data_IF_340714914290
#
_entry.id   IF_340714914290
#
_cell.length_a   1.000
_cell.length_b   1.000
_cell.length_c   1.000
_cell.angle_alpha   90.00
_cell.angle_beta   90.00
_cell.angle_gamma   90.00
#
_symmetry.space_group_name_H-M   'P 1'
#
loop_
_entity.id
_entity.type
_entity.pdbx_description
1 polymer ?
#
# COMPACT_ATOMS: atom_id res chain seq x y z
N UNK A 1 9.55 -16.60 3.14
CA UNK A 1 9.71 -14.90 2.28
C UNK A 1 8.90 -14.58 3.84
N UNK A 2 9.32 -13.05 3.72
CA UNK A 2 9.26 -12.26 4.59
C UNK A 2 7.54 -11.26 4.52
N UNK A 3 6.51 -11.57 4.95
CA UNK A 3 5.44 -10.54 5.05
C UNK A 3 5.61 -9.35 5.46
N UNK A 4 4.50 -8.51 4.79
CA UNK A 4 4.45 -6.96 5.00
C UNK A 4 3.12 -6.58 5.56
N UNK A 5 3.25 -6.40 6.84
CA UNK A 5 1.48 -6.25 7.51
C UNK A 5 1.67 -4.38 7.09
N UNK A 6 0.62 -4.29 6.92
CA UNK A 6 0.13 -2.94 6.15
C UNK A 6 -0.85 -2.38 7.64
N UNK A 7 -0.78 -0.60 7.97
CA UNK A 7 -1.70 -0.75 9.40
C UNK A 7 -2.89 0.67 8.68
N UNK A 8 -3.72 1.09 8.95
CA UNK A 8 -4.79 1.54 8.52
C UNK A 8 -4.95 3.38 8.53
N UNK A 9 -4.75 4.26 7.37
CA UNK A 9 -4.25 5.91 7.64
C UNK A 9 -5.75 6.27 8.29
N UNK A 10 -5.50 7.34 9.14
CA UNK A 10 -6.47 8.46 9.62
C UNK A 10 -7.67 9.09 8.53
N UNK A 11 -7.34 9.34 7.28
CA UNK A 11 -8.69 8.97 6.33
C UNK A 11 -8.98 8.02 5.62
N UNK A 12 -8.76 6.71 5.95
CA UNK A 12 -9.51 5.71 5.90
C UNK A 12 -10.18 5.08 7.23
N UNK A 13 -9.18 5.80 8.35
CA UNK A 13 -10.47 5.06 9.53
C UNK A 13 -11.60 6.50 10.05
N UNK A 14 -11.62 7.22 9.42
CA UNK A 14 -12.07 8.13 9.33
C UNK A 14 -13.57 7.74 8.40
N UNK A 15 -13.42 7.86 6.78
CA UNK A 15 -14.03 7.02 5.80
C UNK A 15 -14.66 5.73 6.41
N UNK A 16 -14.51 5.00 6.68
CA UNK A 16 -15.10 3.70 7.60
C UNK A 16 -15.72 4.30 8.20
N UNK A 17 -15.32 4.60 9.58
CA UNK A 17 -16.68 4.55 10.64
C UNK A 17 -17.45 5.36 10.60
N UNK A 18 -17.61 6.75 9.31
CA UNK A 18 -18.59 7.89 9.06
C UNK A 18 -19.71 6.82 8.11
N UNK A 19 -19.21 6.47 7.28
CA UNK A 19 -19.83 5.03 6.57
C UNK A 19 -20.82 4.63 7.28
N UNK A 20 -20.25 3.91 8.10
CA UNK A 20 -20.38 2.22 9.23
C UNK A 20 -21.42 2.77 9.77
N UNK A 21 -21.48 4.20 11.03
CA UNK A 21 -22.25 3.74 11.87
C UNK A 21 -23.09 5.95 11.40
N UNK A 22 -22.58 6.55 10.72
CA UNK A 22 -23.54 7.73 10.44
C UNK A 22 -24.05 7.78 9.36
N UNK A 23 -24.15 7.16 8.20
CA UNK A 23 -24.41 7.10 7.03
C UNK A 23 -23.85 7.82 5.90
N UNK A 24 -22.90 8.22 6.50
CA UNK A 24 -22.14 9.11 5.14
C UNK A 24 -22.10 8.39 4.25
N UNK A 25 -22.14 8.80 3.09
CA UNK A 25 -22.17 8.38 1.59
C UNK A 25 -20.50 8.28 1.75
N UNK A 26 -19.74 6.88 1.33
CA UNK A 26 -18.73 7.15 0.57
C UNK A 26 -18.62 5.95 -0.20
N UNK A 27 -17.88 6.53 -1.75
CA UNK A 27 -17.89 5.61 -2.63
C UNK A 27 -16.40 4.89 -2.13
N UNK A 28 -16.76 3.63 -2.24
CA UNK A 28 -15.24 3.14 -2.06
C UNK A 28 -14.84 2.89 -3.23
N UNK A 29 -13.05 2.80 -3.56
CA UNK A 29 -12.22 2.89 -4.59
C UNK A 29 -12.34 1.96 -5.63
N UNK A 30 -12.67 2.14 -7.08
CA UNK A 30 -12.43 0.98 -7.22
C UNK A 30 -11.34 -0.15 -7.99
N UNK A 31 -10.19 0.91 -7.60
CA UNK A 31 -9.52 0.43 -7.61
C UNK A 31 -8.38 0.36 -6.64
N UNK A 32 -7.21 0.02 -6.04
CA UNK A 32 -6.65 0.53 -5.33
C UNK A 32 -4.83 0.01 -5.96
N UNK A 33 -3.90 1.14 -5.26
CA UNK A 33 -2.33 0.77 -5.96
C UNK A 33 -1.75 1.36 -5.04
N UNK A 34 -0.73 0.16 -4.84
CA UNK A 34 0.60 0.02 -4.11
C UNK A 34 1.54 1.32 -4.95
N UNK A 35 2.29 1.78 -3.53
CA UNK A 35 3.26 2.92 -3.62
C UNK A 35 4.38 2.65 -2.65
N UNK A 36 5.70 3.20 -3.45
CA UNK A 36 6.70 2.71 -2.23
C UNK A 36 7.36 4.44 -1.88
N UNK A 37 7.86 4.26 -0.62
CA UNK A 37 8.04 5.20 0.30
C UNK A 37 9.66 5.00 0.93
N UNK A 38 10.02 6.21 0.62
CA UNK A 38 11.70 6.59 1.46
C UNK A 38 11.37 6.94 2.35
N UNK A 39 10.45 7.55 3.10
CA UNK A 39 10.07 7.47 4.47
C UNK A 39 8.92 6.84 4.75
N UNK A 40 8.54 7.09 6.15
CA UNK A 40 7.43 6.58 6.78
C UNK A 40 5.93 7.02 6.36
N UNK A 41 5.17 7.01 5.33
CA UNK A 41 3.77 8.06 5.19
C UNK A 41 3.00 8.17 6.79
N UNK A 42 3.04 7.29 8.07
CA UNK A 42 2.14 7.55 9.42
C UNK A 42 1.21 7.52 8.87
N UNK A 43 0.16 7.42 9.56
CA UNK A 43 -1.03 7.23 9.51
C UNK A 43 -1.89 8.73 8.93
N UNK A 44 -1.10 9.82 9.15
CA UNK A 44 -1.42 11.79 8.74
C UNK A 44 -0.84 11.36 7.02
N UNK A 45 -0.36 10.40 6.48
CA UNK A 45 0.16 10.66 5.27
C UNK A 45 1.17 11.61 4.65
N UNK A 46 2.34 11.70 5.48
CA UNK A 46 3.18 12.61 5.71
C UNK A 46 4.59 12.07 4.69
N UNK A 47 4.49 10.96 3.94
CA UNK A 47 5.49 10.18 3.90
C UNK A 47 6.24 10.53 2.37
N UNK A 48 7.35 10.75 2.49
CA UNK A 48 7.74 11.09 0.88
C UNK A 48 7.71 9.44 -0.28
N UNK A 49 6.82 9.80 -1.03
CA UNK A 49 6.81 8.93 -2.17
C UNK A 49 7.90 8.92 -2.95
N UNK A 50 8.27 7.68 -3.58
CA UNK A 50 9.52 7.61 -4.65
C UNK A 50 8.79 8.23 -5.46
N UNK A 51 10.03 9.20 -5.84
CA UNK A 51 8.98 9.89 -7.44
C UNK A 51 10.80 10.17 -8.68
N UNK A 52 10.04 9.79 -10.09
CA UNK A 52 11.19 9.72 -11.11
C UNK A 52 11.82 8.44 -11.58
N UNK A 53 12.81 8.35 -12.36
CA UNK A 53 13.59 6.60 -12.43
C UNK A 53 12.24 5.96 -13.04
N UNK A 54 10.97 5.85 -14.01
CA UNK A 54 10.26 5.25 -14.05
C UNK A 54 9.71 4.58 -13.43
N UNK A 55 9.28 4.98 -12.41
CA UNK A 55 8.41 4.99 -11.12
C UNK A 55 7.11 5.09 -11.29
N UNK A 56 6.14 4.49 -11.14
CA UNK A 56 4.75 4.77 -11.21
C UNK A 56 3.88 3.65 -10.52
N UNK A 57 3.20 3.99 -9.39
CA UNK A 57 2.20 2.90 -8.67
C UNK A 57 1.71 1.88 -9.50
N UNK A 58 2.09 0.61 -8.93
CA UNK A 58 1.24 -0.23 -9.46
C UNK A 58 -0.21 -0.96 -9.06
N UNK A 59 -1.53 -1.16 -9.84
CA UNK A 59 -2.27 -1.60 -9.20
C UNK A 59 -2.64 -3.15 -9.07
N UNK A 60 -3.01 -3.18 -7.46
CA UNK A 60 -2.88 -4.29 -6.79
C UNK A 60 -4.43 -4.75 -6.52
N UNK A 61 -5.03 -6.12 -5.91
CA UNK A 61 -6.00 -6.56 -5.95
C UNK A 61 -5.76 -7.19 -5.19
N UNK A 62 -7.06 -7.51 -3.88
CA UNK A 62 -6.99 -8.31 -2.51
C UNK A 62 -8.29 -9.27 -2.99
N UNK A 63 -7.61 -10.77 -2.34
CA UNK A 63 -8.57 -11.56 -1.88
C UNK A 63 -10.20 -11.18 -1.03
N UNK A 64 -10.82 -12.71 -1.33
CA UNK A 64 -11.91 -12.12 0.04
C UNK A 64 -11.21 -12.33 1.62
N UNK A 65 -11.97 -11.16 2.44
CA UNK A 65 -11.39 -11.14 3.70
C UNK A 65 -11.53 -12.72 4.36
N UNK A 66 -10.38 -12.82 4.93
CA UNK A 66 -10.76 -14.20 6.12
C UNK A 66 -11.00 -13.08 7.47
N UNK A 67 -11.76 -13.75 8.05
CA UNK A 67 -12.24 -13.25 9.58
C UNK A 67 -11.94 -14.41 10.63
N UNK A 68 -11.38 -14.03 11.42
CA UNK A 68 -11.12 -14.91 12.37
C UNK A 68 -10.95 -13.87 13.86
N UNK A 69 -11.05 -14.45 15.05
CA UNK A 69 -11.82 -13.68 16.23
C UNK A 69 -12.15 -12.21 16.23
N UNK A 70 -11.40 -11.11 16.40
CA UNK A 70 -11.56 -9.96 16.29
C UNK A 70 -10.87 -9.24 15.25
N UNK A 71 -10.44 -10.07 14.02
CA UNK A 71 -9.51 -9.58 13.39
C UNK A 71 -10.03 -9.83 11.75
N UNK A 72 -9.77 -8.81 11.10
CA UNK A 72 -10.50 -9.57 9.05
C UNK A 72 -8.74 -8.98 8.66
N UNK A 73 -8.18 -9.93 7.73
CA UNK A 73 -7.12 -10.47 7.29
C UNK A 73 -7.36 -10.07 5.94
N UNK A 74 -6.76 -9.63 4.77
CA UNK A 74 -6.76 -9.77 3.06
C UNK A 74 -5.15 -9.86 2.86
N UNK A 75 -5.22 -10.68 1.66
CA UNK A 75 -3.88 -10.64 1.21
C UNK A 75 -3.66 -10.15 -0.54
N UNK A 76 -2.81 -9.59 -1.25
CA UNK A 76 -2.90 -9.52 -2.70
C UNK A 76 -3.36 -11.12 -3.27
N UNK A 77 -3.36 -11.09 -4.13
CA UNK A 77 -3.90 -12.36 -4.98
C UNK A 77 -3.36 -12.38 -6.65
N UNK A 78 -2.19 -11.35 -6.79
CA UNK A 78 -1.53 -11.46 -7.83
C UNK A 78 0.25 -11.28 -7.28
N UNK A 79 0.80 -11.38 -8.04
CA UNK A 79 2.20 -10.89 -8.37
C UNK A 79 1.78 -9.15 -8.71
N UNK A 80 2.50 -8.42 -8.04
CA UNK A 80 2.76 -6.64 -8.87
C UNK A 80 4.09 -6.30 -8.96
N UNK A 81 4.16 -6.38 -9.84
CA UNK A 81 5.45 -5.54 -10.60
C UNK A 81 5.87 -4.31 -11.27
N UNK A 82 6.34 -3.70 -10.47
CA UNK A 82 7.41 -2.06 -10.75
C UNK A 82 8.20 -1.84 -12.22
N UNK A 83 7.54 -0.92 -12.96
CA UNK A 83 8.98 -0.73 -14.01
C UNK A 83 10.55 -1.23 -13.81
N UNK A 84 10.95 -1.11 -14.44
CA UNK A 84 12.30 -1.66 -14.01
C UNK A 84 13.05 0.03 -13.97
N UNK A 85 13.87 0.47 -12.77
CA UNK A 85 14.40 1.77 -12.35
C UNK A 85 15.24 2.10 -13.57
N UNK A 86 14.94 3.25 -14.13
CA UNK A 86 15.61 3.63 -15.21
C UNK A 86 16.68 5.13 -14.57
N UNK A 87 16.71 5.15 -12.96
CA UNK A 87 17.30 6.11 -12.53
C UNK A 87 17.82 5.49 -11.34
N UNK A 88 18.44 5.92 -10.08
CA UNK A 88 18.42 5.76 -8.46
C UNK A 88 17.28 6.06 -8.22
N UNK A 89 15.94 5.23 -7.53
CA UNK A 89 15.22 5.81 -6.66
C UNK A 89 15.35 5.51 -4.79
N UNK A 90 16.50 5.50 -4.42
CA UNK A 90 17.08 5.09 -3.06
C UNK A 90 16.50 4.30 -2.30
N UNK A 91 16.51 4.24 -0.72
CA UNK A 91 16.24 2.90 0.14
C UNK A 91 14.80 3.47 0.37
N UNK A 92 14.24 1.86 -0.23
CA UNK A 92 12.66 1.89 0.06
C UNK A 92 12.64 1.47 1.82
N UNK A 93 11.69 1.93 2.38
CA UNK A 93 11.49 1.67 3.56
C UNK A 93 9.80 1.35 4.13
N UNK A 94 9.20 1.86 3.12
CA UNK A 94 7.92 1.31 3.27
C UNK A 94 6.88 1.59 1.91
N UNK A 95 6.05 1.26 2.27
CA UNK A 95 4.97 0.97 1.28
C UNK A 95 3.47 1.63 1.76
N UNK A 96 2.75 2.10 1.10
CA UNK A 96 1.26 2.42 0.95
C UNK A 96 0.30 1.91 0.15
N UNK A 97 -1.15 1.88 0.62
CA UNK A 97 -2.13 1.36 -0.57
C UNK A 97 -2.56 2.85 -0.83
N UNK A 98 -2.90 3.13 -2.21
CA UNK A 98 -3.40 4.65 -2.36
C UNK A 98 -4.95 4.34 -3.13
N UNK A 99 -5.99 5.17 -3.46
CA UNK A 99 -7.10 4.78 -3.94
C UNK A 99 -7.31 5.37 -5.57
N UNK A 100 -5.73 6.10 -5.55
CA UNK A 100 -5.65 7.01 -7.10
C UNK A 100 -4.34 5.99 -7.64
N UNK A 101 -3.90 5.98 -9.11
CA UNK A 101 -2.65 6.57 -9.50
C UNK A 101 -1.40 7.23 -9.57
N UNK A 102 -1.97 8.12 -9.24
CA UNK A 102 -1.93 9.33 -9.10
C UNK A 102 -2.61 10.39 -7.93
N UNK A 103 -1.61 10.74 -7.11
CA UNK A 103 -2.20 11.89 -6.15
C UNK A 103 -3.49 10.79 -5.09
N UNK A 104 -4.54 11.55 -5.19
CA UNK A 104 -5.42 10.10 -4.13
C UNK A 104 -4.63 10.43 -2.19
N UNK A 105 -5.44 9.16 -2.20
CA UNK A 105 -5.21 9.29 -0.47
C UNK A 105 -4.72 7.81 0.05
N UNK A 106 -3.90 8.24 0.86
CA UNK A 106 -3.64 6.88 1.60
C UNK A 106 -4.46 6.38 2.32
N UNK A 107 -4.27 4.78 1.78
CA UNK A 107 -5.74 3.76 2.63
C UNK A 107 -4.75 2.88 3.74
N UNK A 108 -3.69 2.84 3.40
CA UNK A 108 -2.90 1.42 4.43
C UNK A 108 -1.46 1.76 4.10
N UNK A 109 -0.82 1.74 5.04
CA UNK A 109 0.70 1.70 4.88
C UNK A 109 1.69 0.93 6.13
N UNK A 110 2.79 0.51 5.53
CA UNK A 110 3.40 -0.46 6.41
C UNK A 110 4.80 -0.48 6.21
N UNK A 111 6.05 -0.85 7.33
CA UNK A 111 7.57 -0.51 6.75
C UNK A 111 7.69 -2.35 6.28
N UNK A 112 8.87 -1.94 5.14
CA UNK A 112 9.31 -3.24 4.79
C UNK A 112 9.96 -3.62 5.63
N UNK A 113 9.97 -5.22 5.71
CA UNK A 113 10.77 -5.88 6.81
C UNK A 113 12.43 -5.68 6.78
N UNK A 114 13.06 -5.95 5.58
CA UNK A 114 13.98 -5.62 4.90
C UNK A 114 14.05 -4.48 3.78
N UNK A 115 14.39 -2.93 4.01
CA UNK A 115 14.42 -2.43 3.22
C UNK A 115 15.71 -2.30 2.17
N UNK A 116 15.57 -2.34 0.82
CA UNK A 116 16.54 -2.22 -0.22
C UNK A 116 16.75 -1.23 -0.72
N UNK A 117 17.91 -0.86 -1.05
CA UNK A 117 18.05 0.35 -2.47
C UNK A 117 17.78 0.00 -3.73
N UNK A 118 16.91 0.76 -4.11
CA UNK A 118 16.63 0.19 -5.85
C UNK A 118 17.58 1.41 -6.52
N UNK A 119 18.16 0.72 -7.33
CA UNK A 119 19.14 1.43 -8.06
C UNK A 119 18.84 1.02 -9.38
N UNK A 120 19.61 2.03 -11.11
CA UNK A 120 19.38 1.58 -12.10
C UNK A 120 19.26 0.30 -12.46
N UNK A 121 18.10 0.06 -13.39
CA UNK A 121 17.97 -1.52 -13.96
C UNK A 121 17.48 -2.58 -12.32
N UNK A 122 17.39 -1.87 -11.16
CA UNK A 122 16.62 -2.51 -10.51
C UNK A 122 15.30 -3.28 -10.97
N UNK A 123 14.61 -4.25 -10.67
CA UNK A 123 12.99 -4.50 -10.34
C UNK A 123 12.35 -4.88 -8.91
N UNK A 124 11.49 -4.49 -8.79
CA UNK A 124 10.86 -4.18 -7.54
C UNK A 124 9.44 -5.52 -8.13
N UNK A 125 9.21 -6.30 -7.27
CA UNK A 125 8.17 -7.34 -7.15
C UNK A 125 7.47 -7.71 -5.69
N UNK A 126 6.29 -7.56 -5.82
CA UNK A 126 5.53 -7.85 -4.58
C UNK A 126 5.11 -9.53 -4.94
N UNK A 127 5.45 -10.65 -4.61
CA UNK A 127 4.78 -11.88 -4.64
C UNK A 127 3.23 -11.80 -4.18
N UNK A 128 2.29 -12.54 -5.14
CA UNK A 128 1.06 -12.96 -4.31
C UNK A 128 1.00 -13.38 -2.57
N UNK A 129 0.43 -13.45 -1.78
CA UNK A 129 0.30 -12.87 -0.21
C UNK A 129 1.35 -12.16 0.16
N UNK A 130 2.42 -11.38 -0.34
CA UNK A 130 3.14 -10.88 0.14
C UNK A 130 2.62 -9.75 1.25
N UNK A 131 1.90 -8.95 0.52
CA UNK A 131 0.99 -7.98 1.05
C UNK A 131 -0.12 -8.42 1.85
N UNK A 132 0.05 -8.23 3.14
CA UNK A 132 -0.99 -8.53 4.29
C UNK A 132 -1.54 -7.42 4.86
N UNK A 133 -3.07 -6.72 4.82
CA UNK A 133 -3.57 -6.15 5.59
C UNK A 133 -4.19 -6.51 6.66
N UNK A 134 -3.65 -6.35 7.73
CA UNK A 134 -4.80 -6.85 8.82
C UNK A 134 -5.49 -5.72 9.83
N UNK A 135 -6.54 -6.07 10.06
CA UNK A 135 -7.78 -5.22 11.18
C UNK A 135 -7.92 -5.84 11.62
N UNK A 136 -7.54 -5.02 13.26
CA UNK A 136 -7.68 -5.90 14.46
C UNK A 136 -7.61 -4.55 15.78
#
# INVERSE_FOLDING_TARGET
MADIMLSKSNYWKRASINAALRGVNFTAPAKVYIALYTSNPTDADTGQEVTGGGYARQQVTFGDPVIAERRAAVQNTADVSFPIATADQGLITHIGIRDAATGGNLLYHGAVKTPRTVLTNDLIRFLVGQLKIDEG
#
